data_IF_701324974684
#
_entry.id   IF_701324974684
#
_cell.length_a   1.000
_cell.length_b   1.000
_cell.length_c   1.000
_cell.angle_alpha   90.00
_cell.angle_beta   90.00
_cell.angle_gamma   90.00
#
_symmetry.space_group_name_H-M   'P 1'
#
loop_
_entity.id
_entity.type
_entity.pdbx_description
1 polymer ?
#
# COMPACT_ATOMS: atom_id res chain seq x y z
N UNK A 1 3.63 -11.41 6.81
CA UNK A 1 3.79 -12.40 7.32
C UNK A 1 3.22 -13.68 6.58
N UNK A 2 2.17 -13.76 6.16
CA UNK A 2 1.73 -14.61 5.43
C UNK A 2 1.90 -14.37 3.79
N UNK A 3 2.47 -13.36 3.62
CA UNK A 3 2.45 -13.62 2.02
C UNK A 3 3.60 -14.84 1.30
N UNK A 4 4.25 -15.07 2.51
CA UNK A 4 5.14 -16.28 2.02
C UNK A 4 4.45 -17.63 1.28
N UNK A 5 3.67 -18.17 2.28
CA UNK A 5 2.34 -18.83 1.71
C UNK A 5 1.93 -18.87 0.60
N UNK A 6 2.36 -18.18 -0.45
CA UNK A 6 1.70 -17.85 -1.93
C UNK A 6 2.71 -17.63 -2.65
N UNK A 7 4.13 -18.15 -2.51
CA UNK A 7 4.92 -17.61 -3.47
C UNK A 7 5.93 -18.59 -3.11
N UNK A 8 6.87 -19.86 -4.35
CA UNK A 8 7.28 -20.56 -3.97
C UNK A 8 8.81 -20.06 -3.28
N UNK A 9 8.89 -20.75 -2.04
CA UNK A 9 9.69 -20.26 -1.24
C UNK A 9 11.56 -20.54 -1.81
N UNK A 10 11.80 -21.63 -2.54
CA UNK A 10 12.74 -22.20 -3.48
C UNK A 10 13.40 -21.11 -4.45
N UNK A 11 12.38 -19.86 -5.15
CA UNK A 11 12.43 -18.82 -5.86
C UNK A 11 12.53 -17.66 -5.01
N UNK A 12 11.03 -17.11 -4.18
CA UNK A 12 11.37 -16.18 -4.08
C UNK A 12 11.43 -16.24 -2.27
N UNK A 13 11.75 -15.14 -1.93
CA UNK A 13 11.93 -14.97 -0.39
C UNK A 13 10.88 -13.83 0.21
N UNK A 14 9.30 -13.77 0.72
CA UNK A 14 8.98 -12.42 0.86
C UNK A 14 9.71 -11.79 2.35
N UNK A 15 9.54 -10.48 2.05
CA UNK A 15 10.37 -9.69 2.93
C UNK A 15 9.81 -8.66 3.87
N UNK A 16 8.91 -8.46 4.48
CA UNK A 16 7.61 -7.83 5.55
C UNK A 16 8.56 -6.40 6.12
N UNK A 17 8.69 -5.30 5.30
CA UNK A 17 9.16 -4.19 5.90
C UNK A 17 7.81 -3.37 6.62
N UNK A 18 7.05 -3.71 6.15
CA UNK A 18 5.83 -2.46 7.13
C UNK A 18 5.54 -2.20 8.49
N UNK A 19 5.21 -1.34 8.83
CA UNK A 19 5.02 -0.92 10.23
C UNK A 19 3.72 -0.52 10.22
N UNK A 20 2.73 -0.90 11.58
CA UNK A 20 1.75 -0.14 11.82
C UNK A 20 1.89 1.45 11.98
N UNK A 21 0.20 1.92 11.72
CA UNK A 21 0.39 3.49 11.98
C UNK A 21 1.24 4.38 10.82
N UNK A 22 1.99 4.05 9.92
CA UNK A 22 2.92 4.68 9.13
C UNK A 22 1.62 5.16 8.30
N UNK A 23 2.03 5.67 7.43
CA UNK A 23 1.35 6.93 6.16
C UNK A 23 2.65 7.18 5.56
N UNK A 24 2.33 7.28 4.26
CA UNK A 24 3.39 7.19 3.21
C UNK A 24 4.22 8.51 3.16
N UNK A 25 4.10 9.39 4.11
CA UNK A 25 4.74 10.61 4.22
C UNK A 25 5.80 9.71 5.45
N UNK A 26 5.25 9.51 6.59
CA UNK A 26 5.79 9.01 7.81
C UNK A 26 7.04 7.62 7.80
N UNK A 27 6.20 6.44 6.74
CA UNK A 27 7.47 5.54 6.27
C UNK A 27 8.64 6.33 6.01
N UNK A 28 8.04 7.14 4.60
CA UNK A 28 9.34 7.39 3.92
C UNK A 28 10.33 8.29 4.69
N UNK A 29 9.57 9.48 5.49
CA UNK A 29 11.30 10.05 6.29
C UNK A 29 11.63 9.32 7.05
N UNK A 30 10.77 8.33 8.02
CA UNK A 30 11.56 7.66 9.19
C UNK A 30 12.20 6.28 8.98
N UNK A 31 11.64 5.34 8.30
CA UNK A 31 12.11 3.72 8.00
C UNK A 31 12.29 3.53 6.51
N UNK A 32 12.03 4.72 5.37
CA UNK A 32 12.32 3.87 4.24
C UNK A 32 14.07 4.17 4.11
N UNK A 33 14.34 4.79 4.65
CA UNK A 33 16.03 5.35 4.80
C UNK A 33 16.78 4.28 5.19
N UNK A 34 16.50 3.31 5.78
CA UNK A 34 16.94 2.02 6.28
C UNK A 34 16.32 0.93 5.33
N UNK A 35 15.13 0.96 5.14
CA UNK A 35 14.77 -0.06 4.27
C UNK A 35 15.53 -0.41 3.19
N UNK A 36 15.44 0.76 2.40
CA UNK A 36 16.71 1.02 0.90
C UNK A 36 17.67 0.57 1.19
N UNK A 37 18.20 0.65 2.49
CA UNK A 37 19.77 -0.10 2.59
C UNK A 37 19.83 -1.67 2.11
N UNK A 38 18.85 -2.05 2.50
CA UNK A 38 18.17 -3.46 2.13
C UNK A 38 18.41 -4.05 0.90
N UNK A 39 17.71 -2.86 -0.14
CA UNK A 39 17.03 -3.59 -1.53
C UNK A 39 18.20 -3.48 -2.52
N UNK A 40 17.62 -4.49 -2.93
CA UNK A 40 18.87 -5.34 -3.93
C UNK A 40 18.16 -4.79 -5.58
N UNK A 41 19.33 -4.67 -6.67
CA UNK A 41 19.60 -4.94 -8.03
C UNK A 41 18.52 -6.06 -7.98
N UNK A 42 17.00 -6.15 -8.94
CA UNK A 42 16.46 -7.27 -9.40
C UNK A 42 15.52 -7.23 -8.26
N UNK A 43 15.19 -7.21 -6.81
CA UNK A 43 14.45 -7.33 -6.14
C UNK A 43 12.57 -6.20 -6.42
N UNK A 44 12.05 -7.44 -6.33
CA UNK A 44 10.38 -6.62 -6.46
C UNK A 44 9.96 -5.61 -4.88
N UNK A 45 9.70 -4.67 -4.94
CA UNK A 45 9.32 -4.02 -4.01
C UNK A 45 7.57 -3.68 -4.27
N UNK A 46 6.99 -4.49 -3.13
CA UNK A 46 5.19 -4.26 -3.31
C UNK A 46 5.26 -2.72 -2.23
N UNK A 47 4.27 -1.90 -2.95
CA UNK A 47 3.81 -0.81 -2.00
C UNK A 47 2.57 -0.55 -1.89
N UNK A 48 1.58 -0.78 -1.13
CA UNK A 48 0.80 -0.45 -0.70
C UNK A 48 0.32 0.37 0.68
N UNK A 49 0.31 1.74 0.61
CA UNK A 49 0.44 2.70 2.30
C UNK A 49 -0.12 3.68 1.37
N UNK A 50 -1.66 4.13 2.36
CA UNK A 50 -2.25 4.84 2.88
C UNK A 50 -3.24 5.58 3.79
N UNK A 51 -3.57 4.18 4.79
CA UNK A 51 -4.24 4.36 5.57
C UNK A 51 -4.35 4.89 6.50
N UNK A 52 -3.07 5.85 6.80
CA UNK A 52 -2.84 6.95 7.63
C UNK A 52 -2.59 8.18 7.21
N UNK A 53 -2.49 8.64 6.36
CA UNK A 53 -2.08 9.75 5.25
C UNK A 53 -3.37 10.77 5.70
N UNK A 54 -4.32 10.54 5.90
CA UNK A 54 -4.96 11.30 6.45
C UNK A 54 -5.05 12.14 7.72
N UNK A 55 -5.49 13.31 8.08
CA UNK A 55 -5.65 14.08 9.47
C UNK A 55 -4.78 15.11 9.43
N UNK A 56 -4.19 16.05 10.67
CA UNK A 56 -3.33 16.83 10.74
C UNK A 56 -2.14 16.93 10.18
N UNK A 57 -1.60 18.13 9.22
CA UNK A 57 -0.19 17.75 8.66
C UNK A 57 1.02 18.32 9.45
N UNK A 58 0.61 19.07 10.88
CA UNK A 58 1.71 19.37 11.72
C UNK A 58 1.79 19.07 13.11
N UNK A 59 0.22 18.26 13.56
CA UNK A 59 -0.10 18.16 15.17
C UNK A 59 -0.09 16.53 15.02
N UNK A 60 -0.09 16.27 16.69
CA UNK A 60 -0.61 15.07 16.78
C UNK A 60 0.44 13.96 16.26
N UNK A 61 0.24 12.86 15.41
CA UNK A 61 1.12 11.79 14.91
C UNK A 61 1.49 12.90 13.46
N UNK A 62 1.31 13.84 13.21
CA UNK A 62 1.60 14.69 11.85
C UNK A 62 2.07 13.94 10.44
N UNK A 63 1.14 12.88 10.38
CA UNK A 63 1.34 11.86 9.43
C UNK A 63 0.50 12.10 7.90
N UNK A 64 -0.15 13.15 7.44
CA UNK A 64 -0.98 13.28 6.63
C UNK A 64 0.05 13.30 5.62
N UNK A 65 -0.08 13.31 4.36
CA UNK A 65 -0.07 13.77 2.88
C UNK A 65 -0.91 14.66 2.43
N UNK A 66 -0.48 15.46 1.57
CA UNK A 66 -1.54 16.24 0.67
C UNK A 66 -2.26 15.28 -0.21
N UNK A 67 -3.62 15.24 -0.11
CA UNK A 67 -4.34 14.59 -0.97
C UNK A 67 -4.10 14.64 -2.78
N UNK A 68 -4.31 13.81 -3.76
CA UNK A 68 -3.92 13.71 -4.65
C UNK A 68 -2.91 13.69 -5.25
N UNK A 69 -2.31 13.80 -6.57
CA UNK A 69 -0.81 12.93 -7.36
C UNK A 69 -0.01 13.96 -8.04
N UNK A 70 -0.36 16.02 -7.61
CA UNK A 70 0.00 16.57 -7.95
C UNK A 70 1.31 16.99 -7.41
N UNK A 71 2.37 18.07 -7.60
CA UNK A 71 3.60 18.36 -7.26
C UNK A 71 3.34 19.56 -5.94
N UNK A 72 2.47 19.44 -5.32
CA UNK A 72 1.79 20.77 -4.34
C UNK A 72 2.59 20.18 -3.19
N UNK A 73 3.19 21.46 -2.50
CA UNK A 73 3.90 21.19 -1.37
C UNK A 73 3.40 21.78 -0.18
N UNK A 74 3.35 21.36 1.46
CA UNK A 74 3.04 22.45 1.91
C UNK A 74 4.30 22.26 3.35
N UNK A 75 5.09 23.82 3.81
CA UNK A 75 6.07 23.72 4.94
C UNK A 75 5.16 23.95 6.03
N UNK A 76 5.93 22.73 6.84
CA UNK A 76 5.08 22.84 8.29
C UNK A 76 6.21 22.93 9.32
N UNK A 77 5.58 23.45 10.58
CA UNK A 77 6.11 23.11 11.54
C UNK A 77 5.72 22.02 12.51
N UNK A 78 5.78 21.02 13.22
CA UNK A 78 5.46 20.02 13.81
C UNK A 78 5.58 20.64 15.26
N UNK A 79 4.17 21.00 15.99
CA UNK A 79 3.82 21.53 16.83
C UNK A 79 4.72 20.53 18.51
N UNK A 80 4.58 19.39 18.22
CA UNK A 80 5.04 18.57 19.57
C UNK A 80 6.48 18.72 19.34
N UNK A 81 7.60 19.23 18.14
CA UNK A 81 8.53 19.15 18.45
C UNK A 81 9.77 19.81 17.75
N UNK A 82 8.60 21.27 17.38
CA UNK A 82 9.13 21.87 16.07
C UNK A 82 10.04 21.81 15.24
N UNK A 83 10.04 20.86 14.33
CA UNK A 83 10.78 19.85 13.88
C UNK A 83 9.90 20.81 12.10
N UNK A 84 10.89 21.28 11.15
CA UNK A 84 10.46 22.14 9.63
C UNK A 84 10.21 20.79 8.88
N UNK A 85 9.23 20.43 8.45
CA UNK A 85 9.03 19.45 7.40
C UNK A 85 8.71 19.80 5.62
N UNK A 86 8.34 19.45 5.29
CA UNK A 86 8.19 19.85 3.55
C UNK A 86 6.99 18.44 3.44
N UNK A 87 5.88 18.52 3.89
CA UNK A 87 4.74 17.93 2.99
C UNK A 87 4.33 17.81 1.34
N UNK A 88 4.45 16.51 1.31
CA UNK A 88 4.07 16.32 -0.22
C UNK A 88 3.11 15.51 -0.65
N UNK A 89 2.03 15.87 -2.12
CA UNK A 89 1.34 14.76 -2.35
C UNK A 89 1.46 13.79 -2.21
N UNK A 90 0.21 12.54 -1.89
CA UNK A 90 -0.14 11.16 -1.63
C UNK A 90 1.06 10.40 -2.89
N UNK A 91 0.92 11.03 -4.21
CA UNK A 91 1.37 10.94 -5.24
C UNK A 91 2.79 10.86 -5.52
N UNK A 92 2.81 11.88 -4.94
CA UNK A 92 5.08 12.34 -4.82
C UNK A 92 5.34 11.58 -4.13
N UNK A 93 4.86 11.23 -2.85
CA UNK A 93 5.60 9.86 -1.66
C UNK A 93 5.52 8.60 -2.84
N UNK A 94 4.76 8.45 -3.29
CA UNK A 94 4.69 7.05 -4.38
C UNK A 94 6.19 7.37 -5.09
N UNK A 95 5.76 8.44 -6.36
CA UNK A 95 7.07 8.32 -7.26
C UNK A 95 8.75 8.34 -6.25
N UNK A 96 8.22 9.13 -5.34
CA UNK A 96 9.78 9.33 -4.04
C UNK A 96 10.07 7.61 -4.04
N UNK A 97 9.41 6.90 -3.59
CA UNK A 97 9.57 5.51 -3.30
C UNK A 97 10.13 4.63 -4.93
N UNK A 98 8.80 4.85 -6.16
CA UNK A 98 9.36 4.74 -6.92
C UNK A 98 10.98 4.80 -7.73
N UNK A 99 11.21 5.80 -7.21
CA UNK A 99 12.49 6.46 -7.77
C UNK A 99 13.40 5.72 -7.01
N UNK A 100 13.79 5.71 -6.22
CA UNK A 100 14.50 5.19 -5.05
C UNK A 100 14.60 3.89 -5.30
N UNK A 101 13.67 2.92 -5.72
CA UNK A 101 13.81 1.67 -6.03
C UNK A 101 14.50 1.55 -7.67
N UNK A 102 13.94 2.45 -8.39
CA UNK A 102 14.53 2.35 -9.84
C UNK A 102 16.25 2.54 -9.65
N UNK A 103 16.80 3.59 -8.26
CA UNK A 103 17.90 3.92 -8.37
C UNK A 103 18.99 2.86 -7.88
N UNK A 104 18.49 1.79 -7.69
CA UNK A 104 19.41 0.64 -7.03
C UNK A 104 18.80 -0.76 -8.52
N UNK A 105 17.81 -0.69 -8.82
CA UNK A 105 17.79 -1.56 -10.12
C UNK A 105 16.30 -2.19 -9.65
N UNK A 106 15.81 -1.99 -8.72
CA UNK A 106 14.61 -2.95 -7.99
C UNK A 106 13.37 -1.94 -8.89
N UNK A 107 12.59 -3.24 -8.68
CA UNK A 107 11.34 -3.60 -9.97
C UNK A 107 10.38 -3.00 -8.63
N UNK A 108 9.54 -1.98 -8.38
CA UNK A 108 8.64 -1.42 -7.82
C UNK A 108 6.83 -1.81 -8.23
N UNK A 109 6.31 -2.67 -7.60
CA UNK A 109 4.80 -2.52 -7.79
C UNK A 109 3.93 -1.73 -7.01
N UNK A 110 2.70 -0.43 -7.49
CA UNK A 110 2.07 -0.21 -6.75
C UNK A 110 0.87 -1.38 -6.60
N UNK A 111 0.05 -1.46 -5.09
CA UNK A 111 -0.95 -1.49 -4.87
C UNK A 111 -1.93 -0.76 -4.39
N UNK A 112 -3.34 -0.70 -4.35
CA UNK A 112 -4.25 -0.51 -4.02
C UNK A 112 -4.45 -1.08 -2.16
N UNK A 113 -4.87 0.07 -1.17
CA UNK A 113 -4.90 -0.73 0.00
C UNK A 113 -5.72 -1.52 -0.09
N UNK A 114 -5.52 -2.25 1.27
CA UNK A 114 -6.53 -3.62 1.85
C UNK A 114 -7.54 -2.88 2.14
N UNK A 115 -9.01 -3.57 2.40
CA UNK A 115 -10.25 -3.00 2.45
C UNK A 115 -10.24 -3.07 4.08
N UNK A 116 -11.21 -2.08 4.60
CA UNK A 116 -12.10 -1.63 5.87
C UNK A 116 -13.13 -2.35 5.70
N UNK A 117 -13.50 -2.43 7.63
CA UNK A 117 -15.05 -3.55 7.56
C UNK A 117 -15.96 -1.90 7.87
N UNK A 118 -15.89 -1.90 6.55
CA UNK A 118 -17.16 -0.67 6.19
C UNK A 118 -17.74 -0.73 4.69
N UNK A 119 -19.11 -0.72 5.17
CA UNK A 119 -20.24 -1.05 4.29
C UNK A 119 -20.84 0.20 3.67
N UNK A 120 -20.77 0.12 1.92
CA UNK A 120 -21.81 1.13 1.65
C UNK A 120 -23.25 0.90 1.63
N UNK A 121 -23.73 1.92 1.04
CA UNK A 121 -25.20 2.12 0.82
C UNK A 121 -25.99 0.49 0.09
N UNK A 122 -25.66 -0.35 -0.27
CA UNK A 122 -25.96 -1.44 -0.98
C UNK A 122 -25.44 -2.59 -0.30
N UNK A 123 -25.00 -2.18 1.14
CA UNK A 123 -24.08 -3.42 1.44
C UNK A 123 -23.03 -4.21 1.03
N UNK A 124 -21.99 -3.44 0.48
CA UNK A 124 -21.07 -3.93 0.09
C UNK A 124 -19.85 -3.08 0.81
N UNK A 125 -18.55 -4.15 0.83
CA UNK A 125 -17.32 -3.29 1.03
C UNK A 125 -17.17 -2.13 0.30
N UNK A 126 -17.24 -0.78 1.20
CA UNK A 126 -16.04 0.05 0.58
C UNK A 126 -14.45 0.08 0.06
N UNK A 127 -14.97 0.81 -1.19
CA UNK A 127 -14.05 0.28 -2.57
C UNK A 127 -13.04 2.18 -2.06
N UNK A 128 -11.81 1.86 -2.24
CA UNK A 128 -10.82 3.13 -2.36
C UNK A 128 -10.64 3.38 -3.39
N UNK A 129 -11.32 3.10 -4.49
CA UNK A 129 -11.41 3.77 -5.99
C UNK A 129 -11.32 4.93 -6.94
N UNK A 130 -12.16 5.77 -5.48
CA UNK A 130 -12.05 7.57 -5.99
C UNK A 130 -11.19 8.20 -4.40
N UNK A 131 -10.12 7.73 -4.06
CA UNK A 131 -8.81 8.42 -3.47
C UNK A 131 -7.94 7.49 -3.45
N UNK A 132 -7.04 6.95 -2.52
CA UNK A 132 -5.71 6.40 -2.27
C UNK A 132 -5.58 5.54 -3.44
N UNK A 133 -6.67 4.45 -3.20
CA UNK A 133 -6.39 3.68 -4.58
C UNK A 133 -6.12 4.05 -6.11
N UNK A 134 -7.55 5.05 -6.34
CA UNK A 134 -7.59 6.08 -7.82
C UNK A 134 -5.84 6.74 -7.86
N UNK A 135 -5.50 7.32 -6.86
CA UNK A 135 -4.27 8.02 -7.11
C UNK A 135 -3.30 7.04 -7.31
N UNK A 136 -3.40 5.77 -6.22
CA UNK A 136 -1.65 4.44 -6.78
C UNK A 136 -1.89 4.22 -8.11
N UNK A 137 -3.19 4.07 -8.72
CA UNK A 137 -3.17 3.94 -10.28
C UNK A 137 -2.49 4.69 -10.92
N UNK A 138 -3.28 6.13 -10.73
CA UNK A 138 -2.60 7.30 -11.81
C UNK A 138 -1.56 7.30 -11.94
N UNK A 139 -0.40 7.07 -10.30
CA UNK A 139 0.83 6.93 -10.23
C UNK A 139 1.68 5.77 -11.16
N UNK A 140 0.90 5.23 -10.94
CA UNK A 140 1.33 3.68 -11.77
C UNK A 140 1.45 3.88 -12.58
N UNK A 141 0.46 4.21 -13.63
CA UNK A 141 0.10 4.47 -15.13
C UNK A 141 0.94 5.73 -15.42
N UNK A 142 1.06 6.73 -14.65
CA UNK A 142 2.23 8.15 -14.87
C UNK A 142 3.76 7.37 -14.84
N UNK A 143 4.15 6.95 -14.15
CA UNK A 143 5.24 6.40 -13.76
C UNK A 143 5.75 4.69 -14.50
N UNK A 144 4.51 4.72 -15.48
CA UNK A 144 4.62 3.05 -15.62
C UNK A 144 5.66 2.02 -15.14
N UNK A 145 4.93 1.33 -13.88
CA UNK A 145 5.28 0.78 -12.96
C UNK A 145 4.21 -0.43 -13.11
N UNK A 146 3.80 -1.16 -12.12
CA UNK A 146 2.84 -2.23 -12.43
C UNK A 146 2.05 -1.78 -11.59
N UNK A 147 0.30 -2.38 -11.74
CA UNK A 147 -0.30 -1.77 -10.27
C UNK A 147 -1.58 -3.44 -10.25
N UNK A 148 -1.68 -3.60 -9.08
CA UNK A 148 -2.36 -4.38 -8.43
C UNK A 148 -3.68 -3.91 -7.68
N UNK A 149 -5.08 -3.78 -7.82
CA UNK A 149 -5.98 -3.05 -7.48
C UNK A 149 -6.25 -4.55 -6.47
N UNK A 150 -5.59 -4.63 -5.15
CA UNK A 150 -5.66 -5.36 -4.02
C UNK A 150 -7.29 -5.03 -3.38
N UNK A 151 -7.10 -3.76 -3.19
CA UNK A 151 -8.19 -3.70 -2.56
C UNK A 151 -9.58 -4.19 -3.26
N UNK A 152 -10.00 -3.65 -4.64
CA UNK A 152 -11.12 -4.73 -4.95
C UNK A 152 -11.15 -6.20 -5.35
N UNK A 153 -9.62 -6.87 -5.34
CA UNK A 153 -9.64 -8.28 -5.09
C UNK A 153 -9.92 -8.48 -3.72
N UNK A 154 -9.37 -8.31 -3.20
CA UNK A 154 -9.83 -8.81 -1.59
C UNK A 154 -11.55 -8.39 -1.06
N UNK A 155 -11.77 -6.70 -1.60
CA UNK A 155 -13.06 -6.55 -1.13
C UNK A 155 -14.32 -7.37 -1.83
N UNK A 156 -14.11 -8.05 -3.19
CA UNK A 156 -14.75 -8.58 -3.53
C UNK A 156 -14.88 -9.90 -3.06
N UNK A 157 -14.02 -10.85 -2.25
CA UNK A 157 -14.01 -11.90 -1.65
C UNK A 157 -15.05 -11.84 -0.43
N UNK A 158 -14.82 -10.77 0.40
CA UNK A 158 -15.34 -10.16 1.72
C UNK A 158 -16.81 -9.76 1.34
N UNK A 159 -17.51 -9.27 -0.10
CA UNK A 159 -18.37 -9.37 -0.69
C UNK A 159 -19.80 -10.91 -0.17
N UNK A 160 -18.44 -11.55 -1.01
CA UNK A 160 -19.29 -13.01 -1.39
C UNK A 160 -19.61 -13.80 0.17
N UNK A 161 -18.36 -13.33 1.45
CA UNK A 161 -18.70 -14.13 2.41
C UNK A 161 -20.03 -13.87 3.33
N UNK A 162 -20.12 -12.07 2.64
CA UNK A 162 -21.28 -11.90 3.34
C UNK A 162 -21.05 -11.37 4.87
N UNK A 163 -21.93 -10.15 5.95
CA UNK A 163 -21.73 -9.99 6.91
C UNK A 163 -21.29 -10.73 8.30
N UNK A 164 -22.11 -11.87 8.21
CA UNK A 164 -21.39 -12.89 9.00
C UNK A 164 -20.37 -13.21 9.12
N UNK A 165 -19.60 -13.53 8.18
CA UNK A 165 -18.46 -13.98 7.80
C UNK A 165 -17.02 -13.45 7.59
N UNK A 166 -17.52 -12.13 6.82
CA UNK A 166 -16.34 -11.07 7.27
C UNK A 166 -16.27 -10.65 8.47
N UNK A 167 -16.90 -10.14 9.71
CA UNK A 167 -16.62 -9.94 11.00
C UNK A 167 -14.93 -10.85 11.64
N UNK A 168 -14.88 -12.16 10.96
CA UNK A 168 -13.71 -12.47 11.55
C UNK A 168 -12.35 -12.61 10.76
N UNK A 169 -12.74 -12.01 9.97
CA UNK A 169 -11.59 -11.11 9.09
C UNK A 169 -11.27 -9.62 9.51
N UNK A 170 -11.72 -9.25 10.66
CA UNK A 170 -11.24 -7.96 10.95
C UNK A 170 -11.23 -8.10 12.57
N UNK A 171 -10.49 -7.27 13.07
CA UNK A 171 -10.40 -6.94 14.51
C UNK A 171 -11.68 -6.04 14.94
N UNK A 172 -12.24 -6.09 16.06
CA UNK A 172 -13.36 -5.03 16.62
C UNK A 172 -12.92 -3.31 15.95
N UNK A 173 -11.86 -2.65 15.60
CA UNK A 173 -11.53 -1.91 15.41
C UNK A 173 -12.16 -1.97 13.99
N UNK A 174 -13.11 -2.15 13.15
CA UNK A 174 -13.07 -2.49 11.92
C UNK A 174 -12.08 -2.44 10.87
N UNK A 175 -10.62 -2.21 11.31
CA UNK A 175 -9.26 -1.39 10.09
C UNK A 175 -8.28 -2.44 10.41
N UNK A 176 -7.31 -3.17 11.52
CA UNK A 176 -6.90 -4.11 11.31
C UNK A 176 -7.54 -5.64 11.10
N UNK A 177 -6.95 -5.96 9.97
CA UNK A 177 -7.08 -7.45 10.15
C UNK A 177 -6.67 -8.36 11.12
N UNK A 178 -7.76 -9.20 11.37
CA UNK A 178 -7.15 -10.65 12.10
C UNK A 178 -6.51 -11.69 11.12
N UNK A 179 -5.77 -12.98 11.65
CA UNK A 179 -5.10 -13.67 11.04
C UNK A 179 -5.77 -14.14 9.69
N UNK A 180 -7.02 -14.35 9.85
CA UNK A 180 -7.78 -14.82 8.64
C UNK A 180 -7.83 -13.48 7.35
N UNK A 181 -8.29 -12.41 7.71
CA UNK A 181 -8.13 -11.47 6.86
C UNK A 181 -6.73 -11.27 6.31
N UNK A 182 -5.28 -11.03 7.21
CA UNK A 182 -4.41 -10.74 6.67
C UNK A 182 -3.85 -12.48 5.61
N UNK A 183 -4.23 -13.64 6.03
CA UNK A 183 -4.14 -14.02 4.86
C UNK A 183 -4.82 -14.31 3.82
N UNK A 184 -6.51 -13.51 3.55
CA UNK A 184 -7.38 -13.40 2.81
C UNK A 184 -6.59 -12.30 1.70
N UNK A 185 -6.08 -11.07 2.47
CA UNK A 185 -5.35 -10.19 1.67
C UNK A 185 -3.93 -10.63 1.32
N UNK A 186 -3.22 -11.49 1.24
CA UNK A 186 -1.87 -11.82 1.07
C UNK A 186 -2.07 -12.79 0.00
N UNK A 187 -3.16 -14.01 0.18
CA UNK A 187 -3.44 -14.70 -1.33
C UNK A 187 -3.92 -13.44 -2.31
N UNK A 188 -4.91 -12.83 -1.86
CA UNK A 188 -5.36 -11.67 -2.81
C UNK A 188 -3.72 -10.43 -3.73
N UNK A 189 -3.14 -10.47 -3.00
CA UNK A 189 -2.17 -9.62 -3.46
C UNK A 189 -1.16 -10.85 -4.19
N UNK A 190 -1.09 -11.87 -4.14
CA UNK A 190 -0.38 -13.16 -5.18
C UNK A 190 -1.35 -13.34 -6.29
N UNK A 191 -2.83 -13.56 -6.37
CA UNK A 191 -3.36 -13.93 -7.01
C UNK A 191 -3.78 -12.32 -7.80
N UNK A 192 -3.64 -11.34 -7.40
CA UNK A 192 -3.41 -9.87 -8.83
C UNK A 192 -2.39 -10.22 -9.13
N UNK A 193 -1.37 -10.41 -8.45
CA UNK A 193 -0.21 -10.60 -9.62
C UNK A 193 0.02 -11.53 -10.55
N UNK A 194 -0.49 -12.77 -9.95
CA UNK A 194 -0.69 -14.00 -11.16
C UNK A 194 -1.49 -13.50 -12.34
N UNK A 195 -2.69 -13.57 -12.00
CA UNK A 195 -3.68 -12.67 -13.09
C UNK A 195 -3.53 -11.77 -13.77
N UNK A 196 -2.48 -10.49 -13.06
CA UNK A 196 -2.34 -9.71 -14.24
C UNK A 196 -2.00 -9.72 -15.42
N UNK A 197 -2.13 -9.00 -16.99
CA UNK A 197 -1.90 -8.71 -18.04
C UNK A 197 -0.73 -7.62 -18.15
N UNK A 198 -0.27 -7.01 -16.92
CA UNK A 198 1.03 -6.04 -17.47
C UNK A 198 2.75 -7.19 -17.72
N UNK A 199 2.85 -7.14 -18.60
CA UNK A 199 3.94 -8.15 -19.18
C UNK A 199 4.82 -7.84 -18.22
N UNK A 200 5.49 -6.47 -17.61
CA UNK A 200 6.36 -6.14 -16.84
C UNK A 200 6.37 -7.14 -15.37
N UNK A 201 5.31 -8.03 -14.79
CA UNK A 201 5.18 -9.10 -13.78
C UNK A 201 5.23 -10.18 -15.00
N UNK A 202 5.79 -10.68 -16.00
CA UNK A 202 5.92 -11.88 -16.50
C UNK A 202 7.55 -12.18 -15.87
N UNK A 203 8.11 -11.41 -15.52
CA UNK A 203 9.17 -12.73 -14.81
C UNK A 203 9.22 -12.63 -13.32
N UNK A 204 8.22 -12.22 -12.70
CA UNK A 204 7.91 -12.30 -11.26
C UNK A 204 6.28 -13.72 -11.52
N UNK A 205 5.58 -13.87 -12.53
CA UNK A 205 4.88 -14.88 -12.69
C UNK A 205 5.23 -16.28 -12.86
N UNK A 206 6.77 -15.86 -13.38
CA UNK A 206 7.61 -17.12 -13.79
C UNK A 206 7.92 -17.78 -12.29
N UNK A 207 8.03 -17.07 -11.29
CA UNK A 207 9.34 -17.67 -10.19
C UNK A 207 7.95 -17.91 -9.42
#
# INVERSE_FOLDING_TARGET
YYAQDFFDENKITVENQALGGMSSRTFYTRLWPDVRKGIQKGDWVIISIGHNDNGPYDSGRARASIPGIGKDTLNVTIKETGVKETVYTYGEYLRKYINDCRAVGANPILMSLTPRDAYDENGKIVRVNKTFGLWARQVAEQENVPFVDLNEISAAKLDKYGPWKEKYHFYTDHIHTSRFGAMMNARSAAEGIAESKDPKLALLQAM
#
